data_IF_649251224853
#
_entry.id   IF_649251224853
#
_cell.length_a   1.000
_cell.length_b   1.000
_cell.length_c   1.000
_cell.angle_alpha   90.00
_cell.angle_beta   90.00
_cell.angle_gamma   90.00
#
_symmetry.space_group_name_H-M   'P 1'
#
loop_
_entity.id
_entity.type
_entity.pdbx_description
1 polymer ?
#
# COMPACT_ATOMS: atom_id res chain seq x y z
N UNK A 1 -1.70 -24.73 20.88
CA UNK A 1 -2.00 -24.65 19.60
C UNK A 1 -1.11 -23.45 19.06
N UNK A 2 -0.08 -24.03 18.87
CA UNK A 2 1.10 -23.07 18.54
C UNK A 2 0.43 -22.03 16.70
N UNK A 3 0.41 -21.45 16.97
CA UNK A 3 0.13 -20.33 15.50
C UNK A 3 0.92 -20.85 14.39
N UNK A 4 0.33 -21.33 13.25
CA UNK A 4 1.38 -21.33 12.02
C UNK A 4 1.55 -20.01 11.35
N UNK A 5 1.89 -18.63 12.16
CA UNK A 5 2.26 -17.43 11.86
C UNK A 5 3.82 -16.94 12.00
N UNK A 6 4.39 -17.66 12.17
CA UNK A 6 5.97 -17.56 12.38
C UNK A 6 6.60 -17.22 10.85
N UNK A 7 5.92 -17.62 9.69
CA UNK A 7 6.77 -17.27 8.53
C UNK A 7 5.73 -16.35 7.47
N UNK A 8 4.67 -15.80 8.22
CA UNK A 8 4.38 -14.76 7.58
C UNK A 8 4.91 -13.16 8.17
N UNK A 9 5.29 -12.45 7.57
CA UNK A 9 5.95 -11.07 7.85
C UNK A 9 4.93 -10.06 8.21
N UNK A 10 3.82 -10.33 7.62
CA UNK A 10 2.60 -9.65 7.59
C UNK A 10 1.27 -10.16 8.21
N UNK A 11 1.63 -11.31 8.87
CA UNK A 11 0.44 -11.58 9.62
C UNK A 11 -0.03 -11.10 11.23
N UNK A 12 0.41 -10.20 11.53
CA UNK A 12 0.38 -9.43 12.39
C UNK A 12 -0.70 -8.02 12.18
N UNK A 13 -0.12 -7.66 10.63
CA UNK A 13 -1.20 -6.51 10.36
C UNK A 13 -2.58 -6.74 10.05
N UNK A 14 -3.09 -5.97 9.76
CA UNK A 14 -4.63 -6.11 9.15
C UNK A 14 -4.39 -6.63 7.56
N UNK A 15 -5.45 -7.40 7.38
CA UNK A 15 -5.38 -7.45 6.07
C UNK A 15 -5.60 -6.54 5.27
N UNK A 16 -6.23 -5.46 5.34
CA UNK A 16 -5.90 -4.32 5.04
C UNK A 16 -4.63 -3.82 4.42
N UNK A 17 -3.56 -4.04 5.86
CA UNK A 17 -2.37 -3.24 5.38
C UNK A 17 -1.77 -4.66 4.72
N UNK A 18 -1.79 -5.80 4.88
CA UNK A 18 -1.35 -6.82 3.92
C UNK A 18 -1.31 -6.81 2.45
N UNK A 19 -2.97 -6.20 2.50
CA UNK A 19 -3.37 -6.05 1.01
C UNK A 19 -2.27 -4.67 0.22
N UNK A 20 -2.06 -3.67 0.95
CA UNK A 20 -1.45 -2.40 0.91
C UNK A 20 0.38 -2.64 0.55
N UNK A 21 0.71 -3.21 1.41
CA UNK A 21 2.10 -3.77 0.81
C UNK A 21 1.77 -4.66 -0.34
N UNK A 22 1.07 -5.84 -0.79
CA UNK A 22 1.04 -6.72 -1.51
C UNK A 22 1.18 -6.14 -3.27
N UNK A 23 0.25 -4.50 -2.95
CA UNK A 23 -0.18 -3.56 -4.05
C UNK A 23 0.92 -2.45 -4.16
N UNK A 24 1.63 -2.49 -3.05
CA UNK A 24 3.01 -1.21 -3.21
C UNK A 24 4.13 -2.39 -4.11
N UNK A 25 4.24 -3.71 -3.97
CA UNK A 25 5.22 -4.17 -4.62
C UNK A 25 5.09 -4.96 -5.88
N UNK A 26 3.63 -5.05 -6.16
CA UNK A 26 3.11 -5.07 -7.47
C UNK A 26 3.57 -3.59 -8.26
N UNK A 27 3.36 -2.42 -7.93
CA UNK A 27 3.63 -1.02 -8.74
C UNK A 27 5.20 -0.96 -8.60
N UNK A 28 5.96 -1.15 -7.61
CA UNK A 28 7.38 -1.61 -7.95
C UNK A 28 8.05 -2.18 -9.18
N UNK A 29 7.25 -3.34 -9.26
CA UNK A 29 7.60 -4.43 -10.12
C UNK A 29 6.92 -3.82 -11.43
N UNK A 30 6.01 -3.14 -11.85
CA UNK A 30 5.28 -2.36 -13.32
C UNK A 30 5.94 -1.29 -13.52
N UNK A 31 6.73 -0.20 -12.17
CA UNK A 31 7.47 0.82 -12.97
C UNK A 31 9.06 0.40 -12.77
N UNK A 32 9.51 -1.15 -12.76
CA UNK A 32 11.02 -1.40 -12.79
C UNK A 32 12.11 -1.00 -11.61
N UNK A 33 11.52 -0.57 -10.57
CA UNK A 33 12.17 0.03 -9.18
C UNK A 33 12.50 -1.82 -8.27
N UNK A 34 13.62 -1.17 -8.66
CA UNK A 34 14.40 -2.79 -7.92
C UNK A 34 14.16 -2.78 -6.08
N UNK A 35 13.31 -1.74 -5.75
CA UNK A 35 12.91 -1.60 -4.41
C UNK A 35 11.85 -1.23 -4.09
N UNK A 36 11.01 -1.43 -2.92
CA UNK A 36 10.05 -1.09 -2.47
C UNK A 36 9.69 -0.14 -1.56
N UNK A 37 10.06 1.41 -2.21
CA UNK A 37 9.95 2.24 -1.50
C UNK A 37 9.02 3.03 -1.18
N UNK A 38 8.88 4.28 -0.17
CA UNK A 38 7.68 4.86 0.76
C UNK A 38 6.36 5.35 0.01
N UNK A 39 6.53 5.54 -1.51
CA UNK A 39 6.30 6.09 -2.58
C UNK A 39 5.24 4.91 -2.94
N UNK A 40 5.76 3.82 -3.39
CA UNK A 40 4.75 2.95 -3.29
C UNK A 40 3.63 2.48 -2.61
N UNK A 41 4.38 2.71 -1.00
CA UNK A 41 2.99 2.51 -0.49
C UNK A 41 1.78 3.37 0.06
N UNK A 42 2.60 4.92 -0.50
CA UNK A 42 1.74 5.89 -0.58
C UNK A 42 0.22 5.91 -1.12
N UNK A 43 1.07 5.45 -2.62
CA UNK A 43 0.08 4.95 -3.74
C UNK A 43 -0.87 3.88 -3.42
N UNK A 44 -0.68 2.77 -2.62
CA UNK A 44 -1.35 1.46 -2.77
C UNK A 44 -2.12 1.84 -1.43
N UNK A 45 -2.38 2.66 -0.47
CA UNK A 45 -2.82 3.05 0.42
C UNK A 45 -3.58 3.92 -0.44
N UNK A 46 -3.69 4.25 -1.12
CA UNK A 46 -4.86 5.44 -1.53
C UNK A 46 -5.45 4.73 -2.95
N UNK A 47 -4.76 3.69 -3.09
CA UNK A 47 -5.93 3.10 -4.60
C UNK A 47 -6.52 2.16 -3.67
N UNK A 48 -6.01 1.76 -2.68
CA UNK A 48 -7.00 0.71 -1.71
C UNK A 48 -7.87 1.31 -1.32
N UNK A 49 -8.83 1.84 -1.64
CA UNK A 49 -10.33 2.74 -2.16
C UNK A 49 -11.42 2.69 -0.23
N UNK A 50 -10.51 2.96 0.72
CA UNK A 50 -11.68 2.89 1.85
C UNK A 50 -10.61 3.26 3.23
N UNK A 51 -11.12 3.50 4.15
CA UNK A 51 -10.20 4.12 5.31
C UNK A 51 -9.63 5.46 5.30
N UNK A 52 -8.72 5.83 6.49
CA UNK A 52 -8.69 6.85 6.88
C UNK A 52 -7.68 7.78 6.48
N UNK A 53 -7.25 7.61 5.60
CA UNK A 53 -5.67 8.32 4.66
C UNK A 53 -6.49 8.39 3.56
N UNK A 54 -7.66 7.46 2.78
CA UNK A 54 -7.78 8.20 1.45
C UNK A 54 -8.99 9.03 1.76
N UNK A 55 -9.65 8.86 2.95
CA UNK A 55 -10.74 10.17 3.33
C UNK A 55 -10.05 11.15 3.24
N UNK A 56 -9.10 10.88 4.10
CA UNK A 56 -8.31 12.58 4.71
C UNK A 56 -7.41 13.16 2.86
N UNK A 57 -6.90 12.31 2.03
CA UNK A 57 -6.77 12.98 1.11
C UNK A 57 -7.83 13.24 0.09
N UNK A 58 -8.65 12.65 -0.10
CA UNK A 58 -10.06 12.99 -0.92
C UNK A 58 -10.52 14.61 0.14
N UNK A 59 -10.43 14.59 1.46
CA UNK A 59 -10.43 15.85 2.08
C UNK A 59 -9.74 16.99 1.40
N UNK A 60 -8.38 16.91 0.70
CA UNK A 60 -6.96 17.67 0.32
C UNK A 60 -7.11 17.82 -1.23
N UNK A 61 -8.49 17.50 -1.36
CA UNK A 61 -8.29 17.18 -3.66
C UNK A 61 -7.08 16.47 -3.84
N UNK A 62 -6.30 15.70 -3.29
CA UNK A 62 -5.68 14.86 -3.56
C UNK A 62 -5.65 13.51 -4.48
N UNK A 63 -5.72 13.43 -5.01
CA UNK A 63 -6.53 12.18 -6.07
C UNK A 63 -5.05 11.02 -6.44
N UNK A 64 -5.50 9.55 -6.03
CA UNK A 64 -4.42 8.18 -6.09
C UNK A 64 -3.29 8.56 -7.59
N UNK A 65 -4.14 8.78 -8.31
CA UNK A 65 -3.57 9.32 -9.77
C UNK A 65 -2.73 10.33 -9.46
N UNK A 66 -2.80 11.34 -9.12
CA UNK A 66 -1.70 12.38 -9.27
C UNK A 66 -0.40 11.87 -8.30
N UNK A 67 -0.34 11.12 -7.79
CA UNK A 67 0.56 10.44 -6.38
C UNK A 67 1.32 9.84 -7.45
N UNK A 68 0.72 8.62 -8.28
CA UNK A 68 0.99 7.76 -9.17
C UNK A 68 2.18 8.64 -10.09
N UNK A 69 1.43 9.52 -10.53
CA UNK A 69 2.40 10.19 -11.84
C UNK A 69 3.93 10.58 -11.33
N UNK A 70 4.04 10.66 -10.04
CA UNK A 70 4.99 11.67 -9.66
C UNK A 70 6.08 10.45 -9.10
N UNK A 71 6.17 9.46 -9.42
CA UNK A 71 6.58 8.13 -8.94
C UNK A 71 7.85 7.63 -10.48
#
# INVERSE_FOLDING_TARGET
>A
MENNNKNNPLGDFTQRAQQAVAMAQQLAGKLGHDCLGTEHVAVAILRLDAGVVSEYLKKKNVEAEQVCRAI
#
